data_IF_322591236239
#
_entry.id   IF_322591236239
#
_cell.length_a   1.000
_cell.length_b   1.000
_cell.length_c   1.000
_cell.angle_alpha   90.00
_cell.angle_beta   90.00
_cell.angle_gamma   90.00
#
_symmetry.space_group_name_H-M   'P 1'
#
loop_
_entity.id
_entity.type
_entity.pdbx_description
1 polymer ?
#
# COMPACT_ATOMS: atom_id res chain seq x y z
N UNK A 1 -24.23 -3.50 -1.57
CA UNK A 1 -23.34 -4.11 -2.37
C UNK A 1 -22.44 -2.83 -2.55
N UNK A 2 -22.47 -1.37 -2.61
CA UNK A 2 -21.33 -0.75 -2.75
C UNK A 2 -20.45 -0.42 -1.34
N UNK A 3 -20.70 -1.36 -0.24
CA UNK A 3 -19.88 -1.13 0.83
C UNK A 3 -19.07 -2.42 0.70
N UNK A 4 -19.26 -3.84 0.71
CA UNK A 4 -18.03 -4.66 0.42
C UNK A 4 -16.98 -3.92 -0.61
N UNK A 5 -17.46 -3.62 -1.70
CA UNK A 5 -16.82 -3.06 -2.86
C UNK A 5 -15.62 -1.65 -2.31
N UNK A 6 -16.02 -1.16 -1.34
CA UNK A 6 -15.20 0.08 -0.69
C UNK A 6 -13.98 -0.58 0.08
N UNK A 7 -14.48 -1.92 0.66
CA UNK A 7 -13.92 -2.46 1.77
C UNK A 7 -12.53 -3.23 0.81
N UNK A 8 -13.26 -4.02 -0.09
CA UNK A 8 -12.18 -4.44 -1.09
C UNK A 8 -11.34 -3.37 -1.39
N UNK A 9 -11.58 -2.73 -2.03
CA UNK A 9 -10.47 -1.26 -2.59
C UNK A 9 -9.51 -1.19 -1.93
N UNK A 10 -9.95 -1.01 -0.39
CA UNK A 10 -9.25 -0.44 0.59
C UNK A 10 -8.28 -1.12 1.16
N UNK A 11 -8.99 -2.66 1.01
CA UNK A 11 -7.92 -4.14 1.17
C UNK A 11 -6.59 -3.93 0.16
N UNK A 12 -7.11 -4.09 -1.12
CA UNK A 12 -5.92 -3.78 -2.37
C UNK A 12 -4.98 -2.32 -2.26
N UNK A 13 -5.36 -1.62 -2.17
CA UNK A 13 -4.65 -0.36 -1.83
C UNK A 13 -3.79 -0.44 -0.69
N UNK A 14 -3.88 -1.57 0.49
CA UNK A 14 -2.78 -1.46 1.50
C UNK A 14 -2.26 -2.90 0.96
N UNK A 15 -2.72 -3.40 0.42
CA UNK A 15 -1.58 -4.83 -0.08
C UNK A 15 -0.57 -4.03 -1.38
N UNK A 16 -0.96 -3.21 -2.32
CA UNK A 16 0.00 -2.59 -3.02
C UNK A 16 0.87 -2.01 -2.47
N UNK A 17 0.27 -0.99 -1.40
CA UNK A 17 1.18 -0.03 -0.83
C UNK A 17 2.22 -0.75 0.34
N UNK A 18 1.90 -2.07 1.05
CA UNK A 18 2.64 -2.88 1.73
C UNK A 18 3.74 -3.75 0.81
N UNK A 19 3.63 -3.94 -0.01
CA UNK A 19 4.44 -4.54 -1.32
C UNK A 19 5.73 -3.54 -1.20
N UNK A 20 4.87 -2.27 -1.90
CA UNK A 20 5.87 -1.13 -2.25
C UNK A 20 6.67 -0.66 -1.20
N UNK A 21 6.37 -0.78 0.49
CA UNK A 21 7.10 -0.39 1.30
C UNK A 21 8.32 -1.71 2.12
N UNK A 22 7.58 -2.55 1.66
CA UNK A 22 8.64 -3.91 1.99
C UNK A 22 9.95 -4.04 0.86
N UNK A 23 9.74 -3.57 -0.40
CA UNK A 23 10.72 -3.42 -1.42
C UNK A 23 11.44 -1.69 -1.00
N UNK A 24 10.97 -0.99 -0.28
CA UNK A 24 11.61 0.15 0.02
C UNK A 24 12.32 -0.38 1.38
N UNK A 25 11.44 -0.94 2.63
CA UNK A 25 12.73 -1.93 3.92
C UNK A 25 13.74 -2.37 3.57
N UNK A 26 13.41 -3.49 1.92
CA UNK A 26 14.78 -4.06 1.78
C UNK A 26 15.45 -3.38 1.37
N UNK A 27 15.68 -2.50 0.10
CA UNK A 27 16.67 -1.64 -0.44
C UNK A 27 17.38 -0.86 1.06
N UNK A 28 16.42 -0.40 1.96
CA UNK A 28 17.06 0.53 2.88
C UNK A 28 17.86 -0.28 4.40
N UNK A 29 18.35 -1.94 3.92
CA UNK A 29 18.72 -2.77 5.03
C UNK A 29 17.77 -2.79 6.36
N UNK A 30 16.72 -2.12 6.39
CA UNK A 30 15.56 -3.01 7.39
C UNK A 30 15.14 -4.23 6.80
N UNK A 31 15.18 -5.11 7.98
CA UNK A 31 14.72 -6.73 8.32
C UNK A 31 13.69 -6.74 8.22
N UNK A 32 12.83 -5.84 8.13
CA UNK A 32 11.01 -5.67 8.46
C UNK A 32 10.31 -7.00 7.55
N UNK A 33 9.58 -7.90 8.02
CA UNK A 33 8.59 -8.85 7.14
C UNK A 33 7.55 -8.33 6.79
N UNK A 34 7.26 -8.77 5.92
CA UNK A 34 6.18 -8.71 4.99
C UNK A 34 4.99 -8.67 5.90
N UNK A 35 4.84 -9.80 6.78
CA UNK A 35 3.75 -10.25 7.75
C UNK A 35 3.58 -8.91 8.74
N UNK A 36 4.47 -8.48 9.02
CA UNK A 36 4.74 -7.21 10.31
C UNK A 36 4.37 -6.28 9.85
N UNK A 37 4.37 -5.59 8.25
CA UNK A 37 4.11 -4.66 7.89
C UNK A 37 1.76 -4.64 7.30
N UNK A 38 1.69 -6.12 6.97
CA UNK A 38 0.18 -6.22 7.14
C UNK A 38 -0.71 -6.32 8.25
N UNK A 39 -0.15 -6.98 9.18
CA UNK A 39 -0.58 -7.53 10.59
C UNK A 39 -0.42 -6.64 11.52
N UNK A 40 -0.28 -5.37 11.03
CA UNK A 40 0.07 -4.73 12.03
C UNK A 40 -0.96 -3.78 13.07
N UNK A 41 -1.34 -4.62 14.11
CA UNK A 41 -2.38 -4.01 14.52
C UNK A 41 -2.35 -3.86 16.11
N UNK A 42 -0.70 -3.50 16.27
CA UNK A 42 -0.75 -3.69 18.11
C UNK A 42 0.63 -1.80 17.93
N UNK A 43 -0.13 -1.07 18.39
CA UNK A 43 0.26 0.54 19.42
C UNK A 43 1.33 1.03 18.12
N UNK A 44 2.41 0.56 17.74
CA UNK A 44 3.22 1.15 16.95
C UNK A 44 3.42 0.70 15.66
N UNK A 45 3.07 -0.69 15.13
CA UNK A 45 2.47 -0.64 14.11
C UNK A 45 2.05 -0.32 13.29
N UNK A 46 0.43 1.05 13.65
CA UNK A 46 -0.53 0.83 12.90
C UNK A 46 0.02 2.19 11.92
N UNK A 47 1.07 2.58 12.08
CA UNK A 47 2.04 3.68 11.41
C UNK A 47 2.33 2.67 9.91
N UNK A 48 2.86 2.02 10.17
CA UNK A 48 3.40 1.28 8.69
C UNK A 48 2.44 0.81 7.85
N UNK A 49 1.40 0.26 8.42
CA UNK A 49 -0.22 0.21 7.59
C UNK A 49 -0.90 1.36 7.19
N UNK A 50 -0.82 2.31 7.79
CA UNK A 50 -1.50 4.06 7.51
C UNK A 50 -0.50 4.46 6.11
N UNK A 51 0.93 4.30 6.13
CA UNK A 51 2.11 4.56 5.41
C UNK A 51 1.78 3.60 3.90
N UNK A 52 1.86 2.17 4.45
CA UNK A 52 1.05 1.41 3.34
C UNK A 52 -0.16 2.12 2.39
N UNK A 53 -1.11 2.15 2.93
CA UNK A 53 -2.45 2.63 2.37
C UNK A 53 -1.70 4.25 1.54
N UNK A 54 -0.83 4.83 2.18
CA UNK A 54 -0.87 6.28 1.42
C UNK A 54 -0.02 6.25 -0.24
N UNK A 55 1.13 5.28 0.62
CA UNK A 55 2.12 4.76 -0.44
C UNK A 55 1.31 4.19 -1.75
N UNK A 56 -0.02 3.38 -1.53
CA UNK A 56 -0.58 2.66 -2.23
C UNK A 56 -1.79 3.27 -3.32
N UNK A 57 -2.04 4.50 -2.91
CA UNK A 57 -3.15 5.71 -3.03
C UNK A 57 -2.12 6.34 -4.04
N UNK A 58 -0.97 6.80 -3.58
CA UNK A 58 0.41 7.34 -3.81
C UNK A 58 0.80 7.58 -5.70
N UNK A 59 0.72 5.51 -5.47
CA UNK A 59 1.45 4.45 -6.73
C UNK A 59 -0.12 4.90 -7.62
N UNK A 60 -1.04 4.32 -7.00
CA UNK A 60 -2.16 4.53 -7.59
C UNK A 60 -2.65 5.57 -8.40
N UNK A 61 -2.39 6.67 -8.05
CA UNK A 61 -2.24 7.81 -9.11
C UNK A 61 -1.39 7.94 -10.12
N UNK A 62 -0.19 7.95 -9.55
CA UNK A 62 0.63 7.75 -10.96
C UNK A 62 0.32 6.39 -11.69
N UNK A 63 0.19 5.55 -11.35
CA UNK A 63 -0.41 4.65 -12.57
C UNK A 63 -1.67 5.03 -13.51
N UNK A 64 -2.42 5.97 -12.71
CA UNK A 64 -3.55 6.81 -13.77
C UNK A 64 -3.10 7.68 -14.64
N UNK A 65 -1.97 8.21 -13.66
CA UNK A 65 -1.76 10.01 -14.82
C UNK A 65 -1.05 9.00 -15.64
N UNK A 66 0.35 7.99 -15.81
CA UNK A 66 0.83 7.60 -16.76
C UNK A 66 -0.01 6.97 -17.86
N UNK A 67 -1.15 5.92 -17.42
CA UNK A 67 -1.68 5.53 -18.53
C UNK A 67 -3.02 6.70 -19.14
N UNK A 68 -3.13 7.38 -18.29
CA UNK A 68 -3.86 9.06 -19.18
C UNK A 68 -2.78 8.97 -20.38
N UNK A 69 -1.52 9.50 -20.01
CA UNK A 69 -0.67 9.45 -21.07
C UNK A 69 -0.38 8.84 -22.03
N UNK A 70 -0.66 7.36 -22.33
CA UNK A 70 -0.60 6.31 -23.40
C UNK A 70 -1.37 6.45 -24.12
N UNK A 71 -2.81 6.49 -23.66
CA UNK A 71 -4.71 6.73 -24.10
C UNK A 71 -4.54 7.57 -24.75
N UNK A 72 -3.72 8.58 -24.76
CA UNK A 72 -3.66 10.27 -25.69
C UNK A 72 -2.65 9.96 -26.85
#
# INVERSE_FOLDING_TARGET
>A
MKFLEIIFKQIITIYIGAVILFFIYKLTGNNKKFSEIINANHKESNYDRIKAFYIGIAVLIIIVLLLKKFIK
#
